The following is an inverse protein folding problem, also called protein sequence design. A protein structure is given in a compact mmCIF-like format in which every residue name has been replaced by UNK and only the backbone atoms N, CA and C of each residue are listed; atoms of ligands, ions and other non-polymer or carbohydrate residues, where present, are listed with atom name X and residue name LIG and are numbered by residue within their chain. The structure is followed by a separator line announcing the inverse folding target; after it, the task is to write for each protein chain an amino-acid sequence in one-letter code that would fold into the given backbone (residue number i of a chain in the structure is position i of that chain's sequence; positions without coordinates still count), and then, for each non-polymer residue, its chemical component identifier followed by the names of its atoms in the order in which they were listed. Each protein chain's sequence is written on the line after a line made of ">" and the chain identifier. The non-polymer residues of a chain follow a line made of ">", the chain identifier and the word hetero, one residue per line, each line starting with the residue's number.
data_IF_909647206257
#
_entry.id   IF_909647206257
#
_cell.length_a   1.000
_cell.length_b   1.000
_cell.length_c   1.000
_cell.angle_alpha   90.00
_cell.angle_beta   90.00
_cell.angle_gamma   90.00
#
_symmetry.space_group_name_H-M   'P 1'
#
loop_
_entity.id
_entity.type
_entity.pdbx_description
1 polymer ?
#
# COMPACT_ATOMS: atom_id res chain seq x y z
N UNK A 1 9.41 -1.14 6.38
CA UNK A 1 9.48 -1.82 5.19
C UNK A 1 9.50 -1.06 4.14
N UNK A 2 9.66 -1.56 2.86
CA UNK A 2 9.81 -0.71 1.51
C UNK A 2 7.51 -1.09 1.21
N UNK A 3 7.43 -0.09 0.71
CA UNK A 3 6.04 0.26 0.04
C UNK A 3 5.39 -0.48 -0.96
N UNK A 4 6.02 -1.02 -2.08
CA UNK A 4 6.34 -1.94 -2.83
C UNK A 4 5.81 -3.77 -2.26
N UNK A 5 6.51 -3.36 -1.09
CA UNK A 5 6.58 -4.98 -0.36
C UNK A 5 4.83 -5.18 0.63
N UNK A 6 4.83 -4.09 1.20
CA UNK A 6 3.10 -4.23 1.38
C UNK A 6 1.91 -3.98 0.77
N UNK A 7 2.58 -3.75 -0.77
CA UNK A 7 0.96 -3.84 -1.57
C UNK A 7 1.38 -5.54 -2.29
N UNK A 8 2.53 -5.79 -2.06
CA UNK A 8 2.24 -7.77 -2.45
C UNK A 8 2.08 -8.04 -1.85
N UNK A 9 2.70 -7.68 -0.17
CA UNK A 9 1.48 -9.00 1.18
C UNK A 9 -0.09 -8.68 1.14
N UNK A 10 -0.37 -7.34 0.70
CA UNK A 10 -1.90 -6.85 0.57
C UNK A 10 -2.40 -8.29 -0.63
N UNK A 11 -2.01 -7.94 -1.73
CA UNK A 11 -2.73 -9.02 -2.74
C UNK A 11 -2.66 -10.33 -2.82
N UNK A 12 -1.33 -10.03 -2.33
CA UNK A 12 -1.44 -12.04 -1.80
C UNK A 12 -2.52 -12.32 -0.91
N UNK A 13 -2.80 -11.72 0.07
CA UNK A 13 -3.44 -12.13 1.12
C UNK A 13 -5.04 -11.73 0.49
N UNK A 14 -5.87 -10.80 -0.17
CA UNK A 14 -7.05 -10.46 -0.82
C UNK A 14 -6.91 -11.95 -2.06
N UNK A 15 -6.18 -12.68 -3.03
CA UNK A 15 -6.05 -13.37 -3.57
C UNK A 15 -6.18 -14.96 -2.96
N UNK A 16 -5.69 -15.00 -1.72
CA UNK A 16 -5.29 -16.28 -0.94
C UNK A 16 -6.38 -16.46 0.12
N UNK A 17 -6.56 -15.58 0.47
CA UNK A 17 -7.49 -15.26 1.94
C UNK A 17 -8.60 -14.61 1.78
N UNK A 18 -8.96 -13.89 0.49
CA UNK A 18 -10.32 -13.31 0.16
C UNK A 18 -11.52 -13.96 0.58
N UNK A 19 -11.60 -14.50 -0.48
CA UNK A 19 -12.73 -15.55 -0.15
C UNK A 19 -13.34 -15.75 1.33
N UNK A 20 -12.58 -16.20 2.51
CA UNK A 20 -12.90 -16.26 3.74
C UNK A 20 -12.98 -15.54 4.23
N UNK A 21 -12.66 -14.36 3.68
CA UNK A 21 -12.40 -12.97 4.86
C UNK A 21 -13.62 -12.09 5.17
N UNK A 22 -13.60 -11.53 6.52
CA UNK A 22 -15.22 -10.56 6.59
C UNK A 22 -14.70 -9.62 5.61
N UNK A 23 -16.05 -8.86 5.00
CA UNK A 23 -16.16 -7.52 3.91
C UNK A 23 -15.48 -6.36 4.32
N UNK A 24 -15.31 -6.05 5.61
CA UNK A 24 -14.53 -4.67 6.02
C UNK A 24 -13.38 -5.47 6.38
N UNK A 25 -12.63 -6.19 6.49
CA UNK A 25 -11.41 -6.93 6.60
C UNK A 25 -10.72 -7.03 5.40
N UNK A 26 -11.68 -7.05 4.15
CA UNK A 26 -11.31 -7.58 2.60
C UNK A 26 -11.21 -5.80 1.97
N UNK A 27 -11.83 -5.04 2.42
CA UNK A 27 -12.09 -3.59 2.28
C UNK A 27 -10.76 -3.01 2.80
N UNK A 28 -10.81 -3.11 4.04
CA UNK A 28 -9.34 -2.39 4.47
C UNK A 28 -7.56 -2.43 3.87
N UNK A 29 -7.95 -4.08 3.62
CA UNK A 29 -6.74 -4.70 2.79
C UNK A 29 -6.57 -3.99 1.52
N UNK A 30 -7.96 -3.72 0.44
CA UNK A 30 -7.87 -2.98 -0.75
C UNK A 30 -7.83 -1.83 -0.63
N UNK A 31 -8.12 -0.73 0.37
CA UNK A 31 -7.75 0.45 0.82
C UNK A 31 -6.45 0.27 0.82
N UNK A 32 -5.48 -0.46 1.92
CA UNK A 32 -4.37 -0.09 2.09
C UNK A 32 -3.35 -0.42 1.15
N UNK A 33 -3.93 -1.42 -0.37
CA UNK A 33 -3.20 -1.52 -1.41
C UNK A 33 -3.29 -0.10 -2.38
N UNK A 34 -4.56 0.53 -2.30
CA UNK A 34 -4.52 1.34 -3.12
C UNK A 34 -4.13 2.48 -3.06
N UNK A 35 -4.04 2.91 -1.12
CA UNK A 35 -3.50 3.96 -1.10
C UNK A 35 -2.02 4.00 -1.25
N UNK A 36 -1.47 2.84 -1.39
CA UNK A 36 0.25 3.05 -1.03
C UNK A 36 0.54 3.10 -2.59
N UNK A 37 -0.23 2.07 -3.64
CA UNK A 37 -0.07 2.12 -5.42
C UNK A 37 0.05 3.83 -5.60
N UNK A 38 -0.97 4.98 -5.07
CA UNK A 38 -1.26 6.43 -5.29
C UNK A 38 -0.08 7.12 -4.40
N UNK A 39 0.64 6.58 -2.98
CA UNK A 39 1.79 6.80 -2.86
C UNK A 39 2.96 6.85 -3.46
N UNK A 40 2.93 5.13 -4.24
CA UNK A 40 4.04 5.34 -4.85
C UNK A 40 3.87 5.93 -6.48
N UNK A 41 3.21 6.65 -7.19
CA UNK A 41 2.50 7.36 -8.02
C UNK A 41 3.48 8.70 -8.12
N UNK A 42 2.87 8.80 -6.77
CA UNK A 42 2.62 10.74 -6.14
C UNK A 42 4.61 10.66 -5.75
N UNK A 43 5.30 9.75 -5.20
CA UNK A 43 6.44 9.96 -5.66
C UNK A 43 7.06 9.74 -6.39
N UNK A 44 7.27 8.78 -8.02
CA UNK A 44 7.03 9.20 -9.03
C UNK A 44 6.95 10.37 -9.79
N UNK A 45 6.22 11.16 -9.27
CA UNK A 45 5.46 12.99 -10.22
C UNK A 45 6.72 13.83 -10.18
N UNK A 46 7.01 14.11 -11.36
CA UNK A 46 8.19 14.76 -11.39
C UNK A 46 8.02 16.24 -11.24
N UNK A 47 6.60 16.87 -11.08
CA UNK A 47 6.19 18.24 -10.51
C UNK A 47 5.95 18.46 -9.14
N UNK A 48 5.55 17.37 -8.59
CA UNK A 48 5.45 17.54 -6.75
C UNK A 48 6.26 16.41 -6.31
N UNK A 49 7.43 15.99 -6.06
CA UNK A 49 7.96 14.82 -5.26
C UNK A 49 7.23 14.63 -4.04
N UNK A 50 6.43 13.67 -3.86
CA UNK A 50 5.90 13.41 -2.35
C UNK A 50 6.83 13.20 -1.16
N UNK A 51 7.18 13.55 -0.54
CA UNK A 51 8.38 13.71 -0.05
C UNK A 51 7.97 13.13 1.78
N UNK A 52 6.77 13.08 1.86
CA UNK A 52 6.35 12.57 3.17
C UNK A 52 6.53 11.20 3.19
N UNK A 53 7.09 11.13 4.45
CA UNK A 53 7.70 9.77 4.64
C UNK A 53 6.88 9.20 5.65
N UNK A 54 5.90 8.04 5.79
CA UNK A 54 5.62 7.87 6.52
C UNK A 54 5.99 6.92 7.68
N UNK A 55 5.39 6.27 8.76
CA UNK A 55 5.66 5.93 10.08
C UNK A 55 6.94 4.99 9.94
N UNK A 56 7.64 5.27 10.36
CA UNK A 56 9.16 4.03 10.59
C UNK A 56 9.91 4.38 9.28
N UNK A 57 9.64 4.92 8.14
CA UNK A 57 10.73 5.33 7.09
C UNK A 57 11.90 6.29 7.51
N UNK A 58 13.20 5.72 7.80
CA UNK A 58 14.12 6.46 7.75
C UNK A 58 14.39 7.47 6.52
N UNK A 59 15.32 8.72 6.52
CA UNK A 59 15.94 9.10 6.18
C UNK A 59 16.97 8.15 5.37
N UNK A 60 17.04 7.28 4.23
CA UNK A 60 18.07 7.19 3.29
C UNK A 60 19.59 7.89 3.51
#
# INVERSE_FOLDING_TARGET
>A
MKLAKAIEIGELNLKEAGPKMPPDCKDAIQLLINSARRIEQLRKMPLYPFDTKLPGETPE
#
